data_IF_518461476032
#
_entry.id   IF_518461476032
#
_cell.length_a   1.000
_cell.length_b   1.000
_cell.length_c   1.000
_cell.angle_alpha   90.00
_cell.angle_beta   90.00
_cell.angle_gamma   90.00
#
_symmetry.space_group_name_H-M   'P 1'
#
loop_
_entity.id
_entity.type
_entity.pdbx_description
1 polymer ?
#
# COMPACT_ATOMS: atom_id res chain seq x y z
N UNK A 1 -26.63 -3.63 -11.48
CA UNK A 1 -27.72 -2.54 -10.74
C UNK A 1 -27.46 -1.38 -11.62
N UNK A 2 -28.50 -0.51 -12.78
CA UNK A 2 -28.10 0.17 -13.65
C UNK A 2 -27.61 1.49 -12.65
N UNK A 3 -29.06 1.88 -11.61
CA UNK A 3 -28.45 2.31 -10.72
C UNK A 3 -27.23 3.10 -10.01
N UNK A 4 -26.11 1.69 -9.62
CA UNK A 4 -25.22 1.46 -9.07
C UNK A 4 -23.49 1.95 -9.69
N UNK A 5 -24.13 1.94 -11.18
CA UNK A 5 -23.14 1.78 -12.23
C UNK A 5 -23.30 3.61 -12.85
N UNK A 6 -24.15 4.11 -12.61
CA UNK A 6 -24.35 5.74 -12.62
C UNK A 6 -23.77 6.22 -11.21
N UNK A 7 -24.16 6.10 -10.53
CA UNK A 7 -23.05 6.23 -9.12
C UNK A 7 -21.68 6.33 -9.49
N UNK A 8 -20.93 5.07 -9.76
CA UNK A 8 -20.02 4.89 -9.90
C UNK A 8 -18.91 5.90 -10.67
N UNK A 9 -19.99 5.65 -12.13
CA UNK A 9 -19.50 6.98 -12.83
C UNK A 9 -19.62 8.02 -12.49
N UNK A 10 -20.90 8.84 -12.40
CA UNK A 10 -20.47 9.88 -11.58
C UNK A 10 -19.51 10.42 -10.52
N UNK A 11 -19.00 9.59 -9.50
CA UNK A 11 -18.29 9.08 -8.70
C UNK A 11 -16.97 9.49 -9.01
N UNK A 12 -16.53 8.79 -10.00
CA UNK A 12 -15.49 8.70 -10.94
C UNK A 12 -14.85 10.20 -11.33
N UNK A 13 -15.87 10.78 -12.29
CA UNK A 13 -16.22 12.24 -12.86
C UNK A 13 -15.59 13.40 -12.18
N UNK A 14 -15.94 13.15 -10.56
CA UNK A 14 -15.92 14.01 -9.74
C UNK A 14 -14.53 13.72 -8.72
N UNK A 15 -13.55 12.10 -8.57
CA UNK A 15 -12.58 12.02 -8.36
C UNK A 15 -11.43 12.26 -9.72
N UNK A 16 -11.69 12.60 -11.34
CA UNK A 16 -10.60 13.29 -11.98
C UNK A 16 -10.95 14.85 -12.09
N UNK A 17 -11.56 15.34 -11.03
CA UNK A 17 -11.68 16.75 -11.13
C UNK A 17 -10.90 17.16 -9.59
N UNK A 18 -10.90 16.32 -8.52
CA UNK A 18 -10.76 16.00 -7.11
C UNK A 18 -9.84 14.91 -7.20
N UNK A 19 -8.48 14.97 -7.34
CA UNK A 19 -7.80 13.99 -7.17
C UNK A 19 -7.41 13.08 -5.39
N UNK A 20 -7.92 13.80 -4.48
CA UNK A 20 -8.43 13.79 -2.99
C UNK A 20 -9.45 12.75 -2.56
N UNK A 21 -10.18 12.93 -3.53
CA UNK A 21 -11.68 12.45 -3.93
C UNK A 21 -11.02 10.53 -4.24
N UNK A 22 -10.92 9.72 -3.27
CA UNK A 22 -10.95 8.50 -3.70
C UNK A 22 -11.60 6.98 -3.59
N UNK A 23 -11.98 7.00 -5.06
CA UNK A 23 -13.62 5.91 -5.37
C UNK A 23 -12.94 4.62 -5.23
N UNK A 24 -13.07 3.79 -4.55
CA UNK A 24 -12.67 2.22 -4.28
C UNK A 24 -14.60 1.57 -4.57
N UNK A 25 -14.43 0.25 -5.29
CA UNK A 25 -15.69 -0.33 -5.57
C UNK A 25 -14.98 -1.29 -4.56
N UNK A 26 -15.73 -1.64 -3.55
CA UNK A 26 -15.46 -2.81 -2.70
C UNK A 26 -16.18 -4.49 -2.87
N UNK A 27 -15.75 -5.13 -4.15
CA UNK A 27 -16.79 -6.00 -4.56
C UNK A 27 -17.55 -7.12 -3.61
N UNK A 28 -16.58 -7.36 -2.47
CA UNK A 28 -17.07 -8.56 -1.52
C UNK A 28 -17.96 -7.79 -0.52
N UNK A 29 -18.66 -6.75 -0.53
CA UNK A 29 -19.47 -5.91 -0.02
C UNK A 29 -20.77 -5.60 -0.87
N UNK A 30 -19.98 -4.99 -2.43
CA UNK A 30 -21.46 -4.47 -3.34
C UNK A 30 -21.30 -2.89 -2.74
N UNK A 31 -20.22 -2.17 -2.49
CA UNK A 31 -20.41 -1.26 -1.91
C UNK A 31 -19.34 -0.21 -2.31
N UNK A 32 -19.77 1.33 -2.67
CA UNK A 32 -18.71 1.89 -2.97
C UNK A 32 -18.39 2.63 -1.80
N UNK A 33 -16.72 2.53 -1.75
CA UNK A 33 -16.03 3.76 -0.74
C UNK A 33 -15.93 4.47 -1.17
N UNK A 34 -16.31 6.21 -0.66
CA UNK A 34 -15.45 7.12 -1.08
C UNK A 34 -14.51 7.88 -0.03
N UNK A 35 -13.12 7.89 -0.12
CA UNK A 35 -12.42 8.65 0.82
C UNK A 35 -12.76 9.74 0.99
N UNK A 36 -12.79 11.06 1.72
CA UNK A 36 -13.24 12.03 2.56
C UNK A 36 -12.10 12.42 3.57
N UNK A 37 -12.16 13.99 3.13
CA UNK A 37 -11.03 14.65 4.21
C UNK A 37 -12.04 15.38 5.65
N UNK A 38 -13.13 15.50 5.06
CA UNK A 38 -14.36 15.81 6.40
C UNK A 38 -15.75 15.69 6.13
N UNK A 39 -16.16 16.17 7.27
CA UNK A 39 -17.81 15.80 7.30
C UNK A 39 -18.46 17.19 5.80
N UNK A 40 -17.80 18.03 5.82
CA UNK A 40 -18.63 19.78 5.02
C UNK A 40 -18.16 18.78 3.45
N UNK A 41 -17.05 18.08 3.14
CA UNK A 41 -17.11 17.66 1.86
C UNK A 41 -17.68 16.34 1.62
N UNK A 42 -18.43 15.89 2.47
CA UNK A 42 -19.20 14.72 1.86
C UNK A 42 -20.82 15.40 1.60
N UNK A 43 -21.06 16.74 2.30
CA UNK A 43 -22.04 17.23 1.86
C UNK A 43 -21.93 17.87 0.94
N UNK A 44 -20.52 18.54 0.52
CA UNK A 44 -20.53 19.08 -1.16
C UNK A 44 -21.04 17.91 -2.08
N UNK A 45 -20.37 16.52 -1.58
CA UNK A 45 -20.47 15.36 -2.62
C UNK A 45 -21.62 14.72 -3.07
N UNK A 46 -22.75 15.04 -2.02
CA UNK A 46 -23.64 14.90 -1.91
C UNK A 46 -24.44 15.58 -2.63
N UNK A 47 -24.46 16.69 -2.61
CA UNK A 47 -25.33 18.18 -2.85
C UNK A 47 -24.61 17.77 -4.75
N UNK A 48 -23.35 18.06 -4.94
CA UNK A 48 -23.33 17.83 -6.31
C UNK A 48 -23.45 16.23 -7.21
N UNK A 49 -23.75 15.61 -6.77
CA UNK A 49 -24.47 13.73 -7.32
C UNK A 49 -25.68 14.47 -7.41
N UNK A 50 -26.43 15.12 -6.19
CA UNK A 50 -28.12 15.78 -6.90
C UNK A 50 -28.20 16.77 -7.94
N UNK A 51 -27.34 17.83 -7.73
CA UNK A 51 -27.48 18.83 -8.58
C UNK A 51 -26.98 18.20 -10.19
N UNK A 52 -26.03 17.75 -10.33
CA UNK A 52 -25.22 17.64 -11.75
C UNK A 52 -25.89 16.44 -12.10
N UNK A 53 -26.19 15.17 -11.72
CA UNK A 53 -26.19 14.42 -12.37
C UNK A 53 -27.59 13.61 -11.82
N UNK A 54 -28.41 14.24 -11.03
CA UNK A 54 -29.71 13.82 -10.64
C UNK A 54 -29.95 12.42 -9.49
N UNK A 55 -28.85 12.53 -9.02
CA UNK A 55 -28.40 10.70 -8.24
C UNK A 55 -29.09 11.27 -6.35
N UNK A 56 -29.59 10.72 -5.71
CA UNK A 56 -29.98 10.88 -4.78
C UNK A 56 -29.23 9.70 -3.90
N UNK A 57 -28.48 10.23 -3.15
CA UNK A 57 -27.10 9.12 -2.49
C UNK A 57 -27.25 9.49 -0.70
N UNK A 58 -27.18 8.28 -0.47
CA UNK A 58 -26.79 8.44 1.26
C UNK A 58 -25.72 7.69 1.59
N UNK A 59 -24.63 8.42 2.50
CA UNK A 59 -23.18 8.13 2.78
C UNK A 59 -24.06 7.37 4.19
N UNK A 60 -23.12 6.04 4.05
CA UNK A 60 -23.42 5.20 5.61
C UNK A 60 -22.41 5.71 6.66
N UNK A 61 -21.99 4.83 8.00
CA UNK A 61 -20.89 5.81 8.81
C UNK A 61 -19.74 5.07 7.93
N UNK A 62 -19.07 6.14 8.43
CA UNK A 62 -17.31 5.86 7.83
C UNK A 62 -16.66 5.31 8.75
N UNK A 63 -15.65 4.21 8.50
CA UNK A 63 -14.68 3.92 9.07
C UNK A 63 -13.73 4.70 8.89
N UNK A 64 -12.41 4.50 9.86
CA UNK A 64 -11.38 4.93 9.66
C UNK A 64 -10.14 3.69 8.99
N UNK A 65 -9.59 4.51 8.08
CA UNK A 65 -8.43 3.64 7.80
C UNK A 65 -7.15 4.45 8.38
N UNK A 66 -6.82 3.21 9.14
CA UNK A 66 -5.52 3.35 9.17
C UNK A 66 -4.35 3.18 8.48
N UNK A 67 -3.30 3.93 8.19
CA UNK A 67 -2.16 3.39 8.18
C UNK A 67 -0.89 3.22 9.09
N UNK A 68 0.19 2.28 8.32
CA UNK A 68 1.65 2.01 9.21
C UNK A 68 2.52 2.46 9.04
N UNK A 69 3.41 3.38 9.69
CA UNK A 69 4.92 3.18 9.55
C UNK A 69 5.79 3.15 10.39
N UNK A 70 7.26 3.46 10.47
CA UNK A 70 7.97 3.53 11.43
C UNK A 70 8.53 4.66 12.26
N UNK A 71 8.78 4.56 12.96
CA UNK A 71 9.61 6.07 13.93
C UNK A 71 11.29 5.77 13.93
N UNK A 72 12.03 4.35 13.51
CA UNK A 72 12.96 4.51 13.31
C UNK A 72 13.71 3.60 12.19
N UNK A 73 14.56 3.76 11.76
CA UNK A 73 15.87 2.80 10.92
C UNK A 73 15.72 1.18 11.40
N UNK A 74 15.01 0.12 10.60
CA UNK A 74 15.53 -0.83 11.19
C UNK A 74 16.01 -1.89 9.52
N UNK A 75 16.88 -2.81 9.75
CA UNK A 75 17.22 -3.75 8.51
C UNK A 75 16.59 -5.16 8.64
N UNK A 76 15.77 -5.32 7.74
CA UNK A 76 15.24 -6.83 7.80
C UNK A 76 15.50 -8.05 6.69
N UNK A 77 15.91 -9.09 7.04
CA UNK A 77 16.77 -9.88 6.30
C UNK A 77 15.40 -11.43 6.16
N UNK A 78 15.45 -11.27 4.88
CA UNK A 78 14.54 -12.63 4.08
C UNK A 78 15.80 -13.17 3.67
N UNK A 79 15.09 -14.78 3.90
CA UNK A 79 16.12 -16.26 3.45
C UNK A 79 15.11 -17.23 2.89
N UNK A 80 15.27 -17.37 1.73
CA UNK A 80 14.41 -18.77 1.05
C UNK A 80 15.20 -19.23 0.59
N UNK A 81 14.91 -20.99 0.99
CA UNK A 81 16.04 -21.96 0.61
C UNK A 81 15.51 -23.23 1.23
N UNK A 82 14.36 -23.32 0.16
CA UNK A 82 13.54 -24.70 0.65
C UNK A 82 14.22 -25.71 -0.87
N UNK A 83 14.28 -26.65 -0.48
CA UNK A 83 15.45 -27.75 -1.40
C UNK A 83 15.83 -27.24 -2.48
N UNK A 84 15.76 -26.53 -3.22
CA UNK A 84 17.21 -26.77 -4.36
C UNK A 84 16.61 -25.05 -5.32
N UNK A 85 16.39 -24.26 -4.31
CA UNK A 85 15.95 -22.71 -4.26
C UNK A 85 16.72 -21.77 -3.19
N UNK A 86 17.26 -20.98 -3.81
CA UNK A 86 17.98 -19.74 -3.22
C UNK A 86 17.80 -18.16 -3.13
N UNK A 87 17.38 -17.89 -2.20
CA UNK A 87 17.67 -15.98 -2.39
C UNK A 87 17.95 -15.69 -0.94
N UNK A 88 18.69 -14.80 -1.06
CA UNK A 88 18.36 -13.68 0.35
C UNK A 88 18.64 -12.13 -0.10
N UNK A 89 17.50 -11.53 0.15
CA UNK A 89 17.44 -10.09 0.40
C UNK A 89 17.49 -9.53 1.83
N UNK A 90 18.13 -8.43 1.80
CA UNK A 90 17.82 -7.26 2.94
C UNK A 90 17.65 -6.28 2.92
N UNK A 91 16.87 -5.73 3.08
CA UNK A 91 15.66 -4.27 3.35
C UNK A 91 16.02 -3.48 4.62
N UNK A 92 16.83 -2.53 4.42
CA UNK A 92 16.72 -1.46 4.86
C UNK A 92 15.24 -0.66 4.88
N UNK A 93 14.53 -0.46 6.42
CA UNK A 93 13.24 0.05 6.36
C UNK A 93 13.25 1.69 7.22
N UNK A 94 13.45 2.90 6.22
CA UNK A 94 13.41 3.99 7.07
C UNK A 94 12.09 4.92 7.02
N UNK A 95 12.35 5.68 8.08
CA UNK A 95 11.03 6.52 8.21
C UNK A 95 11.25 7.78 7.10
N UNK A 96 10.16 7.70 6.14
CA UNK A 96 9.88 8.31 4.85
C UNK A 96 9.21 9.52 5.77
N UNK A 97 9.16 11.07 5.19
CA UNK A 97 8.66 12.33 5.63
C UNK A 97 6.78 12.15 5.41
N UNK A 98 6.14 12.97 6.13
CA UNK A 98 4.73 12.62 6.15
C UNK A 98 4.08 13.28 4.62
N UNK A 99 3.27 11.92 4.56
CA UNK A 99 2.86 11.72 2.84
C UNK A 99 3.79 11.96 1.90
N UNK A 100 5.25 10.65 1.96
CA UNK A 100 6.00 10.41 1.01
C UNK A 100 5.18 9.01 0.30
N UNK A 101 4.49 8.31 1.17
CA UNK A 101 4.24 7.36 0.70
C UNK A 101 5.33 6.32 0.95
N UNK A 102 5.45 5.43 -0.14
CA UNK A 102 6.37 3.99 -0.27
C UNK A 102 7.55 4.63 -1.42
N UNK A 103 8.59 4.60 -0.79
CA UNK A 103 9.75 4.69 -1.69
C UNK A 103 10.86 3.62 -1.97
N UNK A 104 11.07 3.47 -2.90
CA UNK A 104 12.19 2.36 -3.19
C UNK A 104 13.47 2.69 -3.47
N UNK A 105 14.87 2.65 -3.04
CA UNK A 105 15.99 2.20 -4.13
C UNK A 105 16.73 0.90 -3.82
N UNK A 106 18.13 0.88 -4.82
CA UNK A 106 19.36 -0.20 -3.84
C UNK A 106 20.48 0.53 -4.11
N UNK A 107 21.00 0.39 -2.80
CA UNK A 107 22.53 0.66 -2.93
C UNK A 107 23.50 -0.39 -2.99
N UNK A 108 23.07 -1.76 -4.07
CA UNK A 108 24.06 -2.67 -3.96
C UNK A 108 24.60 -2.20 -5.44
N UNK A 109 25.73 -2.25 -5.73
CA UNK A 109 26.32 -2.68 -6.69
C UNK A 109 26.20 -3.95 -7.63
N UNK A 110 26.56 -3.37 -8.51
CA UNK A 110 26.24 -5.10 -10.08
C UNK A 110 27.36 -5.82 -9.51
N UNK A 111 28.19 -5.62 -8.92
CA UNK A 111 28.97 -6.68 -8.56
C UNK A 111 28.58 -7.70 -7.26
N UNK A 112 27.83 -6.93 -6.20
CA UNK A 112 27.10 -7.62 -5.36
C UNK A 112 26.01 -8.35 -5.71
N UNK A 113 25.31 -7.65 -6.70
CA UNK A 113 24.34 -8.66 -7.03
C UNK A 113 24.20 -7.92 -8.55
N UNK A 114 23.53 -9.32 -9.03
CA UNK A 114 23.27 -8.91 -10.83
C UNK A 114 22.04 -7.88 -10.93
N UNK A 115 21.98 -7.01 -11.78
CA UNK A 115 21.19 -5.94 -11.52
C UNK A 115 19.63 -6.16 -12.44
N UNK A 116 19.75 -7.22 -12.91
CA UNK A 116 18.45 -8.11 -13.19
C UNK A 116 17.42 -8.75 -11.81
N UNK A 117 18.45 -9.18 -10.68
CA UNK A 117 17.97 -9.65 -9.47
C UNK A 117 17.53 -8.10 -8.88
N UNK A 118 18.46 -7.29 -8.85
CA UNK A 118 18.25 -6.01 -7.93
C UNK A 118 16.20 -5.35 -8.32
N UNK A 119 16.45 -5.32 -10.03
CA UNK A 119 15.39 -4.87 -10.30
C UNK A 119 14.30 -5.34 -10.25
N UNK A 120 14.13 -6.90 -9.70
CA UNK A 120 13.16 -8.04 -9.25
C UNK A 120 12.52 -7.01 -8.18
N UNK A 121 14.01 -7.38 -7.08
CA UNK A 121 13.30 -7.56 -6.22
C UNK A 121 13.00 -5.59 -5.77
N UNK A 122 13.24 -4.42 -6.20
CA UNK A 122 12.60 -3.33 -6.16
C UNK A 122 11.33 -3.39 -6.77
N UNK A 123 10.80 -4.23 -7.87
CA UNK A 123 9.58 -4.62 -8.41
C UNK A 123 9.06 -5.28 -7.20
N UNK A 124 9.29 -6.49 -6.19
CA UNK A 124 8.07 -6.89 -5.50
C UNK A 124 8.16 -5.75 -4.13
N UNK A 125 8.99 -4.88 -4.13
CA UNK A 125 8.82 -3.83 -2.88
C UNK A 125 8.00 -3.08 -3.58
N UNK A 126 7.13 -3.10 -4.58
CA UNK A 126 5.64 -1.59 -5.21
C UNK A 126 4.78 -2.94 -5.87
N UNK A 127 4.77 -4.21 -6.14
CA UNK A 127 4.22 -4.82 -6.68
C UNK A 127 2.87 -4.84 -6.07
N UNK A 128 2.85 -4.75 -5.06
CA UNK A 128 1.59 -4.89 -3.58
C UNK A 128 1.75 -3.52 -2.44
N UNK A 129 0.70 -3.27 -2.24
CA UNK A 129 0.58 -2.48 -0.77
C UNK A 129 1.21 -3.56 0.20
N UNK A 130 2.27 -3.70 1.23
CA UNK A 130 3.05 -3.99 2.13
C UNK A 130 1.49 -4.09 3.27
N UNK A 131 1.75 -4.50 4.56
CA UNK A 131 1.20 -4.73 5.66
C UNK A 131 1.79 -4.44 7.04
N UNK A 132 1.45 -3.14 7.43
CA UNK A 132 2.28 -3.32 8.89
C UNK A 132 1.71 -4.79 9.60
N UNK A 133 2.88 -4.38 10.53
CA UNK A 133 2.03 -5.46 11.67
C UNK A 133 1.65 -5.16 13.01
N UNK A 134 1.19 -4.01 13.32
CA UNK A 134 -0.22 -3.74 14.26
C UNK A 134 -1.27 -3.57 14.21
N UNK A 135 -1.67 -3.46 13.68
CA UNK A 135 -3.36 -3.43 12.82
C UNK A 135 -3.49 -4.23 11.06
N UNK A 136 -2.16 -4.55 10.63
CA UNK A 136 -2.72 -4.97 9.40
C UNK A 136 -2.93 -3.94 8.70
N UNK A 137 -2.46 -2.64 8.85
CA UNK A 137 -3.10 -1.58 7.77
C UNK A 137 -1.77 -1.26 6.28
N UNK A 138 -2.08 -0.61 5.63
CA UNK A 138 -0.88 -0.99 4.57
C UNK A 138 0.05 0.24 5.26
N UNK A 139 0.92 -0.24 4.73
CA UNK A 139 2.38 1.17 5.16
C UNK A 139 2.35 2.18 4.24
N UNK A 140 2.63 3.32 4.19
CA UNK A 140 2.70 4.63 4.18
C UNK A 140 4.17 5.40 4.97
N UNK A 141 4.88 6.50 4.03
CA UNK A 141 6.24 7.40 4.82
C UNK A 141 6.95 6.28 4.98
N UNK A 142 7.47 5.28 4.26
CA UNK A 142 8.19 4.43 4.50
C UNK A 142 9.49 4.44 3.25
N UNK A 143 10.95 4.18 3.75
CA UNK A 143 11.85 4.61 2.38
C UNK A 143 12.29 2.76 2.56
N UNK A 144 11.98 2.09 1.25
CA UNK A 144 12.72 1.16 1.29
C UNK A 144 14.24 0.54 0.50
N UNK A 145 15.24 0.26 1.41
CA UNK A 145 16.30 0.27 0.62
C UNK A 145 17.06 -1.00 0.52
N UNK A 146 17.23 -1.94 -0.56
CA UNK A 146 17.84 -2.83 -1.09
C UNK A 146 19.42 -2.97 -0.34
N UNK A 147 19.96 -3.38 0.43
CA UNK A 147 21.37 -3.31 1.33
C UNK A 147 22.30 -4.34 0.67
N UNK A 148 21.86 -5.49 1.48
CA UNK A 148 22.14 -6.90 0.90
C UNK A 148 21.78 -7.35 -0.08
N UNK A 149 22.22 -8.47 -0.66
CA UNK A 149 20.91 -9.50 -1.60
C UNK A 149 22.17 -10.52 -1.92
N UNK A 150 22.24 -11.93 -2.20
CA UNK A 150 22.63 -13.20 -2.87
C UNK A 150 21.36 -14.18 -3.58
N UNK A 151 22.21 -14.50 -4.69
CA UNK A 151 21.57 -15.19 -5.37
C UNK A 151 22.70 -16.29 -5.93
N UNK A 152 21.96 -17.58 -5.93
CA UNK A 152 22.88 -18.94 -6.62
C UNK A 152 22.86 -19.35 -7.70
N UNK A 153 23.73 -19.21 -8.56
CA UNK A 153 23.71 -19.28 -9.94
C UNK A 153 22.85 -20.82 -10.75
N UNK A 154 22.79 -21.26 -9.87
CA UNK A 154 21.72 -22.53 -10.21
C UNK A 154 20.81 -23.16 -9.66
N UNK A 155 20.22 -22.17 -8.28
CA UNK A 155 19.30 -22.68 -7.74
C UNK A 155 18.28 -21.34 -6.87
N UNK A 156 18.42 -20.14 -8.19
CA UNK A 156 17.49 -19.13 -7.87
C UNK A 156 16.94 -18.49 -8.96
N UNK A 157 15.46 -18.89 -8.64
CA UNK A 157 14.35 -17.98 -9.44
C UNK A 157 13.64 -16.80 -9.26
N UNK A 158 12.91 -16.06 -10.60
CA UNK A 158 12.43 -15.58 -9.98
C UNK A 158 11.04 -15.15 -8.72
N UNK A 159 10.70 -16.54 -8.53
CA UNK A 159 9.86 -16.30 -7.38
C UNK A 159 10.95 -16.46 -6.15
N UNK A 160 11.86 -17.04 -5.74
CA UNK A 160 12.64 -16.60 -4.86
C UNK A 160 12.90 -15.82 -3.91
N UNK A 161 13.22 -14.65 -4.45
CA UNK A 161 13.38 -13.13 -4.71
C UNK A 161 11.70 -12.28 -3.85
N UNK A 162 10.80 -12.86 -4.73
CA UNK A 162 9.69 -12.24 -3.93
C UNK A 162 9.34 -12.69 -2.62
N UNK A 163 9.25 -14.12 -2.18
CA UNK A 163 10.01 -14.76 -0.86
C UNK A 163 10.51 -14.00 0.29
N UNK A 164 11.66 -13.83 -0.19
CA UNK A 164 13.24 -13.49 0.33
C UNK A 164 12.58 -12.12 0.56
N UNK A 165 12.16 -11.82 -0.53
CA UNK A 165 11.34 -9.25 0.18
C UNK A 165 10.04 -9.42 1.10
N UNK A 166 9.30 -10.70 0.73
CA UNK A 166 8.08 -10.34 1.78
C UNK A 166 8.69 -10.59 3.47
N UNK A 167 9.67 -11.61 2.98
CA UNK A 167 10.28 -12.20 4.65
C UNK A 167 11.18 -10.95 5.35
N UNK A 168 11.74 -9.95 4.30
CA UNK A 168 12.43 -9.39 4.96
C UNK A 168 11.90 -7.83 5.29
N UNK A 169 11.36 -7.28 4.70
CA UNK A 169 10.04 -6.52 5.10
C UNK A 169 8.85 -6.85 6.70
N UNK A 170 8.35 -8.39 6.82
CA UNK A 170 8.32 -8.41 7.56
C UNK A 170 8.61 -8.74 9.07
N UNK A 171 9.96 -9.11 8.78
CA UNK A 171 10.77 -9.46 9.98
C UNK A 171 11.67 -7.93 10.57
N UNK A 172 11.85 -7.02 9.49
CA UNK A 172 12.36 -5.65 9.84
C UNK A 172 11.30 -5.04 10.76
N UNK A 173 9.88 -5.44 10.27
CA UNK A 173 8.76 -4.69 10.91
C UNK A 173 8.58 -5.42 12.18
N UNK A 174 8.58 -6.52 12.08
CA UNK A 174 8.47 -7.35 13.65
C UNK A 174 9.61 -6.61 14.58
N UNK A 175 10.66 -6.73 14.23
CA UNK A 175 11.90 -5.79 14.81
C UNK A 175 11.64 -5.02 15.10
N UNK A 176 10.99 -3.89 14.34
CA UNK A 176 10.47 -2.29 14.93
C UNK A 176 8.99 -1.98 15.41
N UNK A 177 8.86 -3.31 15.89
CA UNK A 177 6.90 -3.93 16.49
C UNK A 177 6.88 -2.00 17.56
N UNK A 178 7.65 -2.25 18.67
CA UNK A 178 8.44 -1.14 19.43
C UNK A 178 7.42 0.46 18.89
N UNK A 179 8.32 0.38 17.75
CA UNK A 179 8.52 2.21 17.39
C UNK A 179 7.74 2.23 15.84
N UNK A 180 6.64 1.41 15.47
CA UNK A 180 5.88 1.37 14.46
C UNK A 180 4.49 2.35 15.34
N UNK A 181 3.97 3.10 14.01
CA UNK A 181 3.05 4.15 14.79
C UNK A 181 2.22 3.57 13.50
N UNK A 182 1.02 3.41 13.87
CA UNK A 182 -0.43 3.78 12.88
C UNK A 182 -1.15 5.16 12.88
N UNK A 183 -1.17 5.53 12.08
CA UNK A 183 -1.61 6.88 11.48
C UNK A 183 -3.27 6.71 11.20
N UNK A 184 -4.05 7.09 11.66
CA UNK A 184 -5.41 7.44 11.59
C UNK A 184 -5.45 8.50 10.63
N UNK A 185 -5.70 7.64 9.10
CA UNK A 185 -6.19 8.60 8.27
C UNK A 185 -7.62 8.56 7.83
N UNK A 186 -8.29 9.74 8.10
CA UNK A 186 -9.97 9.31 8.12
C UNK A 186 -10.38 9.37 6.84
N UNK A 187 -10.97 8.44 6.76
CA UNK A 187 -11.66 7.69 5.33
C UNK A 187 -13.69 7.79 5.21
N UNK A 188 -13.50 8.32 4.24
CA UNK A 188 -15.21 8.28 3.93
C UNK A 188 -16.41 7.43 4.27
N UNK A 189 -16.99 8.03 4.30
CA UNK A 189 -18.32 7.14 4.40
C UNK A 189 -18.83 6.11 3.27
N UNK A 190 -19.44 4.66 3.83
CA UNK A 190 -19.92 4.04 2.69
C UNK A 190 -20.78 5.16 2.01
N UNK A 191 -21.08 4.64 1.09
CA UNK A 191 -22.48 5.11 -0.12
C UNK A 191 -22.78 3.91 -0.58
N UNK A 192 -24.85 4.39 0.15
CA UNK A 192 -25.85 3.52 -0.30
C UNK A 192 -26.69 4.18 -0.63
N UNK A 193 -27.42 3.52 -2.02
CA UNK A 193 -27.94 3.90 -3.68
C UNK A 193 -29.54 3.38 -2.41
#
# INVERSE_FOLDING_TARGET
DLTLHKVITALRELEDEDPLLHVVWVERLAEIHVQLMGAVQLEIIQQTLHDRFGLDVSFGPGSILYRETITAPVEGAGHFEPLRHYAEAHILLEPGEPGSGVTVASALSENDLDRNWQRLILTHLTEREHLGVLVGAPLTDIKMTLVAGRAHLKHTEGGDFRQATYRAIRQGLMEARAGVRSEERRVGKECRS
#
